data_IF_370345304396
#
_entry.id   IF_370345304396
#
_cell.length_a   1.000
_cell.length_b   1.000
_cell.length_c   1.000
_cell.angle_alpha   90.00
_cell.angle_beta   90.00
_cell.angle_gamma   90.00
#
_symmetry.space_group_name_H-M   'P 1'
#
loop_
_entity.id
_entity.type
_entity.pdbx_description
1 polymer ?
#
# COMPACT_ATOMS: atom_id res chain seq x y z
N UNK A 1 4.80 34.28 54.73
CA UNK A 1 4.91 33.45 52.94
C UNK A 1 4.76 32.34 53.25
N UNK A 2 3.45 31.90 52.58
CA UNK A 2 2.84 30.12 52.36
C UNK A 2 3.74 28.86 51.30
N UNK A 3 4.19 28.33 52.02
CA UNK A 3 5.30 27.20 51.76
C UNK A 3 4.28 26.42 51.16
N UNK A 4 3.05 26.57 51.25
CA UNK A 4 1.91 25.83 50.30
C UNK A 4 1.95 25.90 49.00
N UNK A 5 1.90 27.10 48.40
CA UNK A 5 1.45 27.59 47.21
C UNK A 5 2.62 26.95 46.67
N UNK A 6 4.10 27.50 46.83
CA UNK A 6 4.87 27.32 46.03
C UNK A 6 5.02 25.56 45.42
N UNK A 7 4.46 24.65 46.30
CA UNK A 7 4.87 22.93 46.06
C UNK A 7 3.90 23.24 45.20
N UNK A 8 2.71 23.63 45.17
CA UNK A 8 1.38 23.73 43.92
C UNK A 8 1.76 24.10 42.60
N UNK A 9 2.24 25.30 42.31
CA UNK A 9 2.84 25.53 40.93
C UNK A 9 4.21 24.82 40.65
N UNK A 10 5.04 24.18 41.41
CA UNK A 10 5.97 22.86 40.90
C UNK A 10 5.25 21.79 40.11
N UNK A 11 4.32 21.01 40.60
CA UNK A 11 3.76 20.57 40.02
C UNK A 11 2.70 20.36 38.91
N UNK A 12 2.01 21.68 39.08
CA UNK A 12 1.61 22.45 37.60
C UNK A 12 2.50 22.16 36.30
N UNK A 13 3.93 22.79 36.91
CA UNK A 13 4.92 22.84 35.91
C UNK A 13 5.00 21.80 35.51
N UNK A 14 5.86 20.55 36.20
CA UNK A 14 6.16 19.29 35.55
C UNK A 14 5.08 18.80 34.94
N UNK A 15 3.66 19.14 35.20
CA UNK A 15 2.81 18.01 34.43
C UNK A 15 2.26 18.45 33.01
N UNK A 16 2.64 20.51 33.14
CA UNK A 16 2.59 20.70 31.79
C UNK A 16 3.79 20.65 30.77
N UNK A 17 5.02 20.64 31.35
CA UNK A 17 6.45 20.07 30.63
C UNK A 17 6.07 18.28 30.30
N UNK A 18 5.75 17.54 30.86
CA UNK A 18 5.55 16.06 30.32
C UNK A 18 4.11 16.05 29.47
N UNK A 19 3.34 16.88 29.40
CA UNK A 19 2.37 16.81 28.67
C UNK A 19 2.69 17.34 26.79
N UNK A 20 3.39 18.23 27.48
CA UNK A 20 4.13 19.15 26.16
C UNK A 20 5.09 18.56 25.37
N UNK A 21 6.27 17.57 26.22
CA UNK A 21 6.83 16.07 25.88
C UNK A 21 6.20 15.20 25.33
N UNK A 22 5.01 14.46 25.50
CA UNK A 22 4.71 13.49 25.38
C UNK A 22 3.67 13.82 23.81
N UNK A 23 3.23 15.40 23.33
CA UNK A 23 2.57 15.40 22.75
C UNK A 23 3.59 15.94 21.12
N UNK A 24 4.80 16.56 21.24
CA UNK A 24 6.02 17.07 20.62
C UNK A 24 6.26 15.62 20.01
N UNK A 25 6.81 14.13 21.47
CA UNK A 25 6.98 13.19 20.94
C UNK A 25 6.07 12.20 19.80
N UNK A 26 4.69 12.29 20.23
CA UNK A 26 3.66 11.73 19.62
C UNK A 26 3.55 12.34 18.12
N UNK A 27 3.92 13.47 18.06
CA UNK A 27 3.68 14.44 16.64
C UNK A 27 5.02 14.12 15.55
N UNK A 28 6.32 14.32 16.39
CA UNK A 28 7.44 13.61 15.70
C UNK A 28 6.92 12.47 15.46
N UNK A 29 6.84 11.23 16.01
CA UNK A 29 6.46 9.67 15.59
C UNK A 29 5.70 9.81 14.41
N UNK A 30 4.56 10.03 14.16
CA UNK A 30 3.50 10.38 13.51
C UNK A 30 3.85 11.01 12.04
N UNK A 31 4.67 12.36 12.43
CA UNK A 31 4.96 13.00 11.27
C UNK A 31 5.84 12.13 10.22
N UNK A 32 7.29 11.52 11.69
CA UNK A 32 7.84 10.46 10.75
C UNK A 32 7.73 9.61 9.75
N UNK A 33 6.65 8.46 10.70
CA UNK A 33 6.10 7.08 10.23
C UNK A 33 5.43 7.92 8.98
N UNK A 34 4.50 8.94 8.58
CA UNK A 34 3.88 9.32 7.63
C UNK A 34 5.24 9.94 6.20
N UNK A 35 5.96 10.09 6.97
CA UNK A 35 7.22 10.46 5.95
C UNK A 35 7.84 9.42 5.37
N UNK A 36 7.95 8.60 6.01
CA UNK A 36 8.28 7.24 5.47
C UNK A 36 7.21 5.82 4.66
N UNK A 37 6.54 7.02 4.26
CA UNK A 37 5.04 5.90 3.26
C UNK A 37 6.16 5.83 1.97
N UNK A 38 6.25 4.55 1.39
CA UNK A 38 6.45 4.36 -0.04
C UNK A 38 4.85 3.94 -0.45
N UNK A 39 5.00 3.93 -1.51
CA UNK A 39 3.56 4.42 -2.45
C UNK A 39 3.62 3.02 -3.79
N UNK A 40 2.95 2.73 -4.05
CA UNK A 40 2.79 2.30 -5.86
C UNK A 40 1.90 3.22 -6.20
N UNK A 41 2.15 2.95 -8.09
CA UNK A 41 1.31 3.29 -8.96
C UNK A 41 0.14 2.75 -9.52
N UNK A 42 -0.69 3.17 -9.63
CA UNK A 42 -2.09 2.40 -10.56
C UNK A 42 -2.88 2.93 -11.47
N UNK A 43 -2.51 2.71 -12.84
CA UNK A 43 -2.96 3.82 -13.92
C UNK A 43 -2.78 5.80 -13.82
N UNK A 44 -0.89 6.06 -13.39
CA UNK A 44 -0.96 7.12 -12.91
C UNK A 44 -1.65 7.59 -11.74
N UNK A 45 -1.99 6.79 -11.04
CA UNK A 45 -2.44 7.43 -9.04
C UNK A 45 -1.59 6.95 -8.31
N UNK A 46 -0.99 7.79 -7.62
CA UNK A 46 -0.18 7.55 -6.39
C UNK A 46 -0.87 6.43 -5.20
N UNK A 47 -0.86 5.32 -4.86
CA UNK A 47 -1.97 5.14 -3.99
C UNK A 47 -1.20 4.32 -2.35
N UNK A 48 -1.30 4.39 -1.47
CA UNK A 48 -0.67 3.86 -0.52
C UNK A 48 -1.35 2.88 0.04
N UNK A 49 -1.06 1.12 -0.18
CA UNK A 49 -1.64 -0.02 0.02
C UNK A 49 -3.17 -0.80 -1.31
N UNK A 50 -3.09 0.14 -2.29
CA UNK A 50 -4.56 -0.15 -2.74
C UNK A 50 -5.20 -0.94 -2.58
N UNK A 51 -6.21 -1.38 -2.70
CA UNK A 51 -6.99 -2.59 -2.95
C UNK A 51 -7.36 -3.32 -4.27
N UNK A 52 -7.06 -2.70 -5.20
CA UNK A 52 -7.48 -2.74 -6.61
C UNK A 52 -5.82 -2.58 -7.39
N UNK A 53 -4.91 -3.22 -8.43
CA UNK A 53 -4.29 -2.80 -9.99
C UNK A 53 -5.07 -3.48 -10.86
N UNK A 54 -5.04 -2.71 -11.87
CA UNK A 54 -5.13 -2.73 -12.94
C UNK A 54 -3.77 -3.08 -14.32
N UNK A 55 -3.88 -4.14 -14.73
CA UNK A 55 -2.79 -4.49 -15.61
C UNK A 55 -2.80 -3.31 -17.14
N UNK A 56 -4.38 -3.01 -17.56
CA UNK A 56 -4.18 -1.98 -18.70
C UNK A 56 -5.49 -0.86 -17.98
N UNK A 57 -4.81 -0.04 -18.11
CA UNK A 57 -6.10 1.17 -17.55
C UNK A 57 -7.21 2.11 -18.61
N UNK A 58 -7.02 1.23 -19.81
CA UNK A 58 -8.12 1.28 -20.79
C UNK A 58 -9.20 0.46 -20.78
N UNK A 59 -9.42 -0.65 -19.95
CA UNK A 59 -10.13 -1.53 -20.77
C UNK A 59 -10.56 -2.47 -19.48
N UNK A 60 -9.60 -2.43 -18.42
CA UNK A 60 -9.71 -3.12 -17.16
C UNK A 60 -9.57 -4.92 -17.17
N UNK A 61 -9.39 -5.34 -18.39
CA UNK A 61 -9.76 -6.53 -18.54
C UNK A 61 -9.11 -7.76 -17.84
N UNK A 62 -7.52 -7.20 -17.53
CA UNK A 62 -7.35 -7.65 -16.39
C UNK A 62 -6.96 -7.06 -14.76
N UNK A 63 -7.54 -7.37 -13.85
CA UNK A 63 -7.10 -6.80 -12.35
C UNK A 63 -7.05 -7.94 -11.46
N UNK A 64 -5.88 -6.92 -10.51
CA UNK A 64 -6.10 -7.94 -9.16
C UNK A 64 -6.88 -7.20 -7.72
N UNK A 65 -7.97 -7.92 -7.84
CA UNK A 65 -8.51 -6.81 -6.59
C UNK A 65 -8.16 -7.64 -5.59
N UNK A 66 -9.42 -6.92 -4.30
CA UNK A 66 -9.85 -7.39 -3.14
C UNK A 66 -8.57 -7.49 -1.92
N UNK A 67 -7.26 -6.58 -2.24
CA UNK A 67 -5.98 -6.94 -1.51
C UNK A 67 -6.23 -6.83 0.05
N UNK A 68 -5.33 -8.04 0.21
CA UNK A 68 -4.97 -8.00 2.00
C UNK A 68 -3.50 -7.91 2.26
N UNK A 69 -3.16 -6.74 2.61
CA UNK A 69 -1.66 -6.59 3.04
C UNK A 69 -1.57 -7.12 3.87
N UNK A 70 -0.23 -7.92 4.03
CA UNK A 70 0.42 -8.79 4.73
C UNK A 70 1.85 -8.03 5.47
N UNK A 71 2.41 -6.83 4.29
CA UNK A 71 3.34 -6.19 4.75
C UNK A 71 3.67 -5.82 3.93
N UNK A 72 4.47 -3.66 4.38
CA UNK A 72 4.17 -2.79 3.39
C UNK A 72 5.79 -2.18 4.00
N UNK A 73 6.66 -2.15 2.77
CA UNK A 73 8.21 -1.36 3.50
C UNK A 73 8.77 -0.69 2.02
N UNK A 74 9.82 -0.25 1.85
CA UNK A 74 10.95 0.45 0.97
C UNK A 74 10.96 -0.80 0.27
N UNK A 75 11.40 -1.65 0.74
CA UNK A 75 12.41 -2.95 0.52
C UNK A 75 10.99 -3.89 -0.75
N UNK A 76 9.99 -3.51 -0.50
CA UNK A 76 8.77 -4.21 -1.12
C UNK A 76 7.44 -4.56 0.01
N UNK A 77 6.37 -4.95 -0.71
CA UNK A 77 4.77 -5.41 0.19
C UNK A 77 4.81 -6.87 -0.32
N UNK A 78 3.99 -7.24 0.36
CA UNK A 78 3.51 -8.70 0.18
C UNK A 78 1.87 -8.71 0.45
N UNK A 79 0.92 -9.19 -0.10
CA UNK A 79 -0.47 -9.40 0.01
C UNK A 79 -1.21 -10.58 -0.39
N UNK A 80 -2.62 -10.90 -0.40
CA UNK A 80 -3.32 -11.87 -1.21
C UNK A 80 -4.53 -10.89 -1.69
N UNK A 81 -4.85 -11.74 -2.84
CA UNK A 81 -6.02 -11.08 -3.72
C UNK A 81 -6.56 -11.83 -4.93
N UNK A 82 -7.49 -11.18 -5.02
CA UNK A 82 -8.31 -12.11 -6.19
C UNK A 82 -8.04 -11.55 -7.75
N UNK A 83 -7.24 -12.89 -8.59
CA UNK A 83 -6.83 -11.91 -9.72
C UNK A 83 -8.22 -12.65 -10.84
N UNK A 84 -8.63 -11.71 -11.69
CA UNK A 84 -9.97 -11.26 -12.33
C UNK A 84 -9.21 -11.30 -14.11
N UNK A 85 -9.75 -11.89 -15.30
CA UNK A 85 -9.30 -11.74 -16.46
C UNK A 85 -10.83 -11.94 -16.78
N UNK A 86 -11.23 -11.23 -18.11
CA UNK A 86 -12.30 -11.09 -18.59
C UNK A 86 -11.65 -11.79 -20.38
N UNK A 87 -12.24 -12.78 -20.68
CA UNK A 87 -12.32 -13.51 -22.19
C UNK A 87 -12.37 -12.72 -23.30
N UNK A 88 -13.31 -11.98 -23.07
CA UNK A 88 -13.64 -10.77 -24.29
C UNK A 88 -14.28 -11.28 -25.40
N UNK A 89 -15.14 -12.45 -25.55
CA UNK A 89 -15.47 -13.34 -26.16
C UNK A 89 -17.03 -13.22 -26.17
N UNK A 90 -17.84 -13.09 -27.29
CA UNK A 90 -17.01 -12.23 -28.86
C UNK A 90 -16.55 -11.14 -28.22
N UNK A 91 -16.74 -10.00 -27.49
CA UNK A 91 -16.62 -8.49 -26.90
C UNK A 91 -16.61 -8.57 -25.30
N UNK A 92 -15.49 -7.30 -24.69
CA UNK A 92 -15.37 -7.10 -23.55
C UNK A 92 -16.84 -7.17 -22.39
N UNK A 93 -17.78 -6.59 -23.14
CA UNK A 93 -19.27 -6.54 -22.28
C UNK A 93 -19.95 -7.57 -21.84
N UNK A 94 -19.51 -8.60 -22.95
CA UNK A 94 -20.53 -10.43 -22.78
C UNK A 94 -19.45 -11.49 -22.75
N UNK A 95 -18.11 -10.97 -22.44
CA UNK A 95 -17.09 -11.73 -22.22
C UNK A 95 -17.49 -12.45 -20.76
N UNK A 96 -16.87 -13.37 -20.88
CA UNK A 96 -16.60 -14.35 -19.44
C UNK A 96 -15.70 -13.92 -18.46
N UNK A 97 -15.73 -13.48 -17.19
CA UNK A 97 -14.78 -12.98 -16.14
C UNK A 97 -14.68 -14.86 -15.49
N UNK A 98 -13.33 -14.71 -15.28
CA UNK A 98 -12.59 -15.64 -14.56
C UNK A 98 -11.47 -15.44 -13.70
N UNK A 99 -11.34 -15.49 -12.37
CA UNK A 99 -11.33 -15.50 -11.27
C UNK A 99 -10.27 -16.49 -10.35
N UNK A 100 -9.18 -16.54 -9.74
CA UNK A 100 -8.24 -17.13 -8.88
C UNK A 100 -7.65 -16.17 -7.93
N UNK A 101 -7.66 -17.08 -6.75
CA UNK A 101 -6.47 -16.40 -5.95
C UNK A 101 -5.28 -16.43 -5.58
N UNK A 102 -4.75 -15.31 -5.54
CA UNK A 102 -3.40 -14.74 -5.36
C UNK A 102 -2.06 -14.50 -4.61
N UNK A 103 -1.41 -14.71 -4.65
CA UNK A 103 -0.50 -13.92 -3.71
C UNK A 103 0.14 -12.67 -4.75
N UNK A 104 0.25 -11.33 -4.14
CA UNK A 104 0.85 -10.10 -4.45
C UNK A 104 2.03 -9.73 -4.23
N UNK A 105 3.05 -9.47 -4.71
CA UNK A 105 4.58 -9.48 -4.41
C UNK A 105 4.93 -7.95 -5.23
N UNK A 106 5.22 -6.55 -4.40
CA UNK A 106 5.24 -6.15 -5.15
C UNK A 106 7.34 -5.81 -4.77
N UNK A 107 7.57 -5.14 -5.70
CA UNK A 107 9.17 -4.49 -6.12
C UNK A 107 9.39 -3.38 -6.69
N UNK A 108 10.83 -3.45 -6.49
CA UNK A 108 11.64 -1.99 -7.77
C UNK A 108 11.44 -1.20 -7.04
N UNK A 109 11.91 -0.19 -5.88
CA UNK A 109 11.78 0.56 -5.16
C UNK A 109 12.27 1.65 -5.97
N UNK A 110 11.92 2.80 -6.81
CA UNK A 110 12.19 4.03 -7.15
C UNK A 110 11.88 5.22 -6.58
N UNK A 111 12.36 6.01 -6.45
CA UNK A 111 12.43 7.65 -6.30
C UNK A 111 11.02 7.53 -6.79
N UNK A 112 10.08 8.74 -6.38
CA UNK A 112 8.51 9.44 -7.29
C UNK A 112 9.21 10.90 -7.52
N UNK A 113 9.98 11.25 -9.06
CA UNK A 113 10.36 12.36 -9.56
C UNK A 113 9.06 13.45 -9.44
N UNK A 114 8.14 13.39 -9.15
CA UNK A 114 7.09 14.40 -8.65
C UNK A 114 7.24 14.61 -7.40
N UNK A 115 7.36 14.06 -6.16
CA UNK A 115 7.29 14.61 -4.65
C UNK A 115 8.74 13.61 -4.14
N UNK A 116 9.15 15.06 -3.93
CA UNK A 116 10.98 14.78 -2.71
C UNK A 116 10.58 14.16 -1.68
N UNK A 117 11.21 13.37 -2.31
CA UNK A 117 11.97 12.40 -0.51
C UNK A 117 10.53 11.16 0.05
N UNK A 118 9.49 10.42 -1.64
CA UNK A 118 8.47 9.89 -1.73
C UNK A 118 9.53 8.46 -2.78
N UNK A 119 9.09 7.42 -2.31
CA UNK A 119 9.42 6.47 -3.08
C UNK A 119 8.26 5.69 -3.64
N UNK A 120 8.28 4.89 -4.99
CA UNK A 120 7.24 3.99 -5.51
C UNK A 120 7.73 2.72 -5.80
N UNK A 121 6.85 1.80 -4.94
CA UNK A 121 7.59 0.01 -6.05
C UNK A 121 6.78 0.06 -6.80
N UNK A 122 7.38 -0.11 -8.49
CA UNK A 122 7.21 -0.04 -9.65
C UNK A 122 6.74 -1.37 -10.34
N UNK A 123 6.87 -2.73 -9.54
CA UNK A 123 6.91 -4.17 -10.28
C UNK A 123 5.90 -4.96 -9.45
N UNK A 124 5.09 -5.72 -10.09
CA UNK A 124 4.16 -6.39 -9.17
C UNK A 124 4.31 -7.49 -9.77
N UNK A 125 4.34 -8.74 -9.03
CA UNK A 125 4.73 -10.45 -9.43
C UNK A 125 3.27 -10.78 -8.97
N UNK A 126 2.68 -11.49 -9.16
CA UNK A 126 1.25 -12.31 -9.03
C UNK A 126 1.30 -13.66 -9.07
N UNK A 127 1.06 -14.58 -8.64
CA UNK A 127 1.31 -15.84 -8.04
C UNK A 127 0.19 -16.47 -7.55
N UNK A 128 -0.32 -17.43 -8.62
CA UNK A 128 -1.73 -18.63 -7.80
C UNK A 128 -1.59 -19.06 -6.48
N UNK A 129 -2.33 -19.02 -5.66
CA UNK A 129 -1.69 -19.90 -4.41
C UNK A 129 -2.08 -21.06 -4.43
N UNK A 130 -2.93 -21.79 -5.07
CA UNK A 130 -3.06 -23.28 -5.37
C UNK A 130 -1.97 -23.65 -6.38
N UNK A 131 -0.96 -23.07 -7.18
CA UNK A 131 0.12 -23.27 -8.25
C UNK A 131 -0.76 -23.73 -9.35
N UNK A 132 -1.84 -23.61 -9.67
CA UNK A 132 -2.27 -24.33 -11.37
C UNK A 132 -2.05 -22.82 -12.20
N UNK A 133 -1.89 -22.89 -13.10
CA UNK A 133 -1.63 -22.07 -14.44
C UNK A 133 -2.99 -20.66 -13.66
N UNK A 134 -2.86 -19.75 -14.08
CA UNK A 134 -4.01 -18.37 -14.17
C UNK A 134 -4.73 -18.42 -15.13
N UNK A 135 -6.19 -17.57 -15.05
CA UNK A 135 -6.98 -18.16 -16.07
C UNK A 135 -6.59 -17.44 -17.44
N UNK A 136 -6.91 -18.64 -18.74
CA UNK A 136 -6.52 -18.02 -19.65
C UNK A 136 -4.73 -18.12 -19.81
N UNK A 137 -4.44 -18.32 -18.92
CA UNK A 137 -2.89 -18.07 -19.24
C UNK A 137 -2.08 -19.78 -19.14
N UNK A 138 -1.27 -19.80 -19.49
CA UNK A 138 -0.24 -21.58 -19.61
C UNK A 138 0.86 -21.10 -18.22
N UNK A 139 0.75 -20.23 -17.36
CA UNK A 139 2.24 -19.85 -16.03
C UNK A 139 1.25 -19.56 -14.80
N UNK A 140 1.56 -19.59 -13.82
CA UNK A 140 0.80 -19.40 -12.23
C UNK A 140 1.35 -18.33 -12.05
N UNK A 141 2.07 -17.57 -12.89
CA UNK A 141 2.81 -15.97 -12.58
C UNK A 141 2.56 -15.37 -13.29
N UNK A 142 2.00 -14.01 -13.26
CA UNK A 142 2.12 -13.07 -14.01
C UNK A 142 3.28 -11.57 -13.59
N UNK A 143 3.62 -10.83 -14.27
CA UNK A 143 4.58 -9.91 -13.86
C UNK A 143 3.77 -8.74 -14.79
N UNK A 144 4.11 -7.43 -13.97
CA UNK A 144 3.49 -6.25 -14.49
C UNK A 144 4.34 -5.11 -14.36
N UNK A 145 5.05 -4.21 -15.37
CA UNK A 145 5.37 -2.66 -14.71
C UNK A 145 3.88 -1.72 -13.91
N UNK A 146 4.35 -0.92 -13.15
CA UNK A 146 3.36 -0.19 -12.39
C UNK A 146 3.69 1.07 -12.95
N UNK A 147 2.42 1.66 -13.57
CA UNK A 147 2.57 3.25 -14.31
C UNK A 147 1.70 4.01 -14.25
#
# INVERSE_FOLDING_TARGET
MNFSQARRSKGWIVLLATALGLSLGAYSFISNARANHVYTLTCGIIDYKPSVFFQTCADGGIAVGEMQWESWSEDGARGEGTYAINDCSPDCATGKLSTTAVTVVLTGSKPLDEVRGKRVLNRIEITTIDKKPLPLSGSNTDRWVLE
#
